data_IF_881155691916
#
_entry.id   IF_881155691916
#
_cell.length_a   1.000
_cell.length_b   1.000
_cell.length_c   1.000
_cell.angle_alpha   90.00
_cell.angle_beta   90.00
_cell.angle_gamma   90.00
#
_symmetry.space_group_name_H-M   'P 1'
#
loop_
_entity.id
_entity.type
_entity.pdbx_description
1 polymer ?
#
# COMPACT_ATOMS: atom_id res chain seq x y z
N UNK A 1 4.87 -54.71 -46.08
CA UNK A 1 5.87 -54.00 -45.20
C UNK A 1 5.25 -52.55 -45.04
N UNK A 2 4.28 -52.20 -43.77
CA UNK A 2 2.97 -50.99 -44.08
C UNK A 2 3.49 -50.10 -42.82
N UNK A 3 4.72 -49.07 -42.91
CA UNK A 3 5.14 -48.09 -42.17
C UNK A 3 4.27 -47.27 -41.85
N UNK A 4 3.90 -47.23 -40.30
CA UNK A 4 2.48 -46.43 -39.87
C UNK A 4 3.86 -45.09 -39.21
N UNK A 5 3.35 -43.95 -40.21
CA UNK A 5 3.98 -42.46 -39.72
C UNK A 5 2.98 -41.89 -38.53
N UNK A 6 3.73 -42.09 -36.98
CA UNK A 6 2.55 -41.08 -36.07
C UNK A 6 2.41 -39.58 -36.03
N UNK A 7 1.91 -39.23 -36.62
CA UNK A 7 1.98 -37.51 -36.41
C UNK A 7 1.98 -37.20 -34.92
N UNK A 8 2.75 -36.85 -34.01
CA UNK A 8 2.60 -35.88 -33.10
C UNK A 8 2.25 -34.63 -33.03
N UNK A 9 1.23 -33.99 -32.86
CA UNK A 9 0.75 -33.09 -32.74
C UNK A 9 0.51 -32.71 -31.17
N UNK A 10 1.89 -31.68 -31.01
CA UNK A 10 1.72 -30.84 -30.07
C UNK A 10 1.29 -29.60 -29.78
N UNK A 11 0.03 -29.82 -28.73
CA UNK A 11 -0.53 -28.97 -28.23
C UNK A 11 0.42 -27.76 -27.50
N UNK A 12 0.57 -26.74 -27.77
CA UNK A 12 0.92 -25.69 -27.38
C UNK A 12 -0.04 -24.67 -26.55
N UNK A 13 0.30 -25.44 -25.13
CA UNK A 13 -0.81 -24.79 -24.00
C UNK A 13 0.07 -23.22 -24.04
N UNK A 14 -0.72 -22.28 -24.38
CA UNK A 14 -0.26 -21.01 -23.96
C UNK A 14 -0.78 -20.43 -23.13
N UNK A 15 -0.16 -20.48 -21.69
CA UNK A 15 -0.71 -19.53 -20.73
C UNK A 15 -0.70 -18.28 -20.66
N UNK A 16 -1.88 -17.70 -20.73
CA UNK A 16 -2.50 -16.87 -20.76
C UNK A 16 -2.58 -16.14 -18.94
N UNK A 17 -0.73 -15.42 -19.25
CA UNK A 17 -1.00 -14.56 -17.82
C UNK A 17 -1.98 -13.83 -17.94
N UNK A 18 -3.09 -13.56 -16.91
CA UNK A 18 -4.11 -12.85 -16.47
C UNK A 18 -3.40 -12.02 -15.88
N UNK A 19 -3.16 -10.98 -16.29
CA UNK A 19 -2.30 -10.07 -15.60
C UNK A 19 -3.35 -8.78 -15.23
N UNK A 20 -3.61 -8.62 -13.68
CA UNK A 20 -4.42 -7.64 -13.24
C UNK A 20 -4.78 -6.95 -14.40
N UNK A 21 -6.28 -6.67 -14.63
CA UNK A 21 -6.49 -5.59 -15.28
C UNK A 21 -5.93 -3.80 -15.20
N UNK A 22 -5.55 -3.15 -15.80
CA UNK A 22 -5.17 -1.82 -15.92
C UNK A 22 -6.58 -0.64 -14.53
N UNK A 23 -5.81 -0.36 -13.40
CA UNK A 23 -6.70 0.41 -12.67
C UNK A 23 -7.09 1.72 -13.28
N UNK A 24 -8.13 2.18 -13.44
CA UNK A 24 -8.78 2.94 -13.92
C UNK A 24 -10.11 3.47 -13.50
N UNK A 25 -9.89 4.65 -13.04
CA UNK A 25 -11.02 5.45 -12.68
C UNK A 25 -12.09 5.92 -13.53
N UNK A 26 -13.40 5.38 -13.37
CA UNK A 26 -14.63 6.10 -14.20
C UNK A 26 -15.15 6.85 -14.10
N UNK A 27 -14.43 7.67 -12.60
CA UNK A 27 -15.46 8.64 -12.29
C UNK A 27 -14.73 9.88 -11.10
N UNK A 28 -13.99 10.65 -11.34
CA UNK A 28 -13.11 12.10 -10.66
C UNK A 28 -11.70 11.46 -10.89
N UNK A 29 -11.18 10.53 -12.67
CA UNK A 29 -10.19 10.55 -12.50
C UNK A 29 -9.05 12.06 -12.72
N UNK A 30 -9.78 12.93 -12.64
CA UNK A 30 -8.92 13.93 -12.88
C UNK A 30 -7.77 14.32 -11.66
N UNK A 31 -7.14 13.57 -10.82
CA UNK A 31 -6.19 13.91 -9.98
C UNK A 31 -4.79 13.33 -10.53
N UNK A 32 -3.50 14.12 -9.89
CA UNK A 32 -2.13 13.66 -10.48
C UNK A 32 -1.78 12.80 -10.19
N UNK A 33 -1.90 12.50 -8.67
CA UNK A 33 -1.08 11.11 -7.96
C UNK A 33 -2.24 10.04 -7.41
N UNK A 34 -1.20 8.83 -6.70
CA UNK A 34 -1.32 8.23 -5.82
C UNK A 34 -0.08 8.40 -5.10
N UNK A 35 -0.93 7.50 -3.55
CA UNK A 35 -0.08 7.64 -2.05
C UNK A 35 -0.04 6.46 -1.88
N UNK A 36 0.72 5.86 -2.36
CA UNK A 36 0.93 3.98 -1.70
C UNK A 36 1.67 4.69 -0.20
N UNK A 37 0.75 4.09 0.64
CA UNK A 37 0.89 3.70 1.63
C UNK A 37 1.49 2.16 2.37
N UNK A 38 2.61 1.95 2.85
CA UNK A 38 3.25 1.07 3.37
C UNK A 38 3.43 0.96 4.98
N UNK A 39 3.07 -0.13 5.76
CA UNK A 39 3.34 -0.03 7.22
C UNK A 39 4.92 -1.19 7.45
N UNK A 40 5.42 -0.51 8.53
CA UNK A 40 6.19 -1.29 8.91
C UNK A 40 5.66 -1.66 10.11
N UNK A 41 5.05 -3.15 9.79
CA UNK A 41 3.75 -3.79 10.76
C UNK A 41 4.20 -3.79 12.16
N UNK A 42 5.70 -4.32 12.91
CA UNK A 42 5.90 -4.20 14.30
C UNK A 42 5.80 -2.90 14.78
N UNK A 43 6.34 -1.69 14.15
CA UNK A 43 5.67 -0.55 14.33
C UNK A 43 4.61 0.13 14.36
N UNK A 44 3.85 -0.33 13.81
CA UNK A 44 2.82 0.39 13.70
C UNK A 44 1.57 -0.64 14.51
N UNK A 45 2.39 -1.78 14.91
CA UNK A 45 1.81 -2.49 16.39
C UNK A 45 1.77 -1.80 17.48
N UNK A 46 3.32 -1.56 17.92
CA UNK A 46 3.92 -1.09 18.64
C UNK A 46 3.70 0.47 19.42
N UNK A 47 2.75 0.91 18.05
CA UNK A 47 2.19 2.19 18.25
C UNK A 47 0.61 2.18 18.55
N UNK A 48 0.20 1.36 18.14
CA UNK A 48 -1.56 1.17 18.87
C UNK A 48 -1.09 0.47 20.10
N UNK A 49 -0.22 -0.18 20.73
CA UNK A 49 0.31 -0.80 22.17
C UNK A 49 0.07 0.95 23.19
N UNK A 50 1.43 1.60 22.25
CA UNK A 50 1.62 2.59 23.28
C UNK A 50 0.72 3.73 23.53
N UNK A 51 -0.51 3.97 22.42
CA UNK A 51 -1.25 5.09 22.59
C UNK A 51 -2.97 4.37 23.47
N UNK A 52 -2.59 3.14 23.50
CA UNK A 52 -3.93 2.38 24.42
C UNK A 52 -4.78 2.41 23.52
N UNK A 53 -4.90 2.19 22.51
CA UNK A 53 -5.87 2.66 21.46
C UNK A 53 -6.87 1.10 20.79
N UNK A 54 -6.44 -0.39 21.99
CA UNK A 54 -6.91 -1.72 21.50
C UNK A 54 -6.01 -2.33 20.54
N UNK A 55 -5.47 -3.27 20.36
CA UNK A 55 -4.86 -3.96 19.32
C UNK A 55 -5.96 -5.01 18.63
N UNK A 56 -5.30 -3.79 16.99
CA UNK A 56 -6.13 -4.84 16.11
C UNK A 56 -6.01 -6.50 15.85
N UNK A 57 -6.79 -7.01 14.96
CA UNK A 57 -6.17 -8.17 14.64
C UNK A 57 -4.79 -9.02 14.51
N UNK A 58 -4.19 -8.01 13.46
CA UNK A 58 -3.33 -7.79 12.27
C UNK A 58 -2.22 -8.00 13.65
N UNK A 59 -2.20 -7.12 14.57
CA UNK A 59 -0.95 -7.09 15.73
C UNK A 59 -1.51 -8.20 16.57
N UNK A 60 -2.36 -8.30 17.17
CA UNK A 60 -2.08 -10.04 18.02
C UNK A 60 -2.21 -11.21 17.24
N UNK A 61 -1.98 -11.34 15.89
CA UNK A 61 -1.78 -12.53 14.88
C UNK A 61 -0.33 -12.47 14.90
N UNK A 62 0.32 -10.99 14.77
CA UNK A 62 1.99 -10.90 14.49
C UNK A 62 2.76 -11.91 15.44
N UNK A 63 2.80 -13.21 14.81
CA UNK A 63 3.81 -14.03 15.74
C UNK A 63 5.41 -14.10 15.35
N UNK A 64 6.36 -13.56 16.37
CA UNK A 64 7.82 -13.77 16.02
C UNK A 64 8.22 -15.40 14.89
N UNK A 65 8.27 -15.37 14.23
CA UNK A 65 8.75 -16.69 13.38
C UNK A 65 9.64 -16.42 12.89
N UNK A 66 10.55 -17.42 13.60
CA UNK A 66 12.21 -17.57 13.61
C UNK A 66 12.33 -17.21 12.03
N UNK A 67 13.89 -16.31 12.11
CA UNK A 67 14.14 -15.99 11.09
C UNK A 67 13.40 -15.04 10.06
N UNK A 68 12.08 -14.42 10.40
CA UNK A 68 11.17 -13.55 9.83
C UNK A 68 11.85 -12.19 10.22
N UNK A 69 12.33 -11.30 9.51
CA UNK A 69 12.41 -10.02 9.48
C UNK A 69 11.96 -8.85 8.29
N UNK A 70 11.14 -9.44 7.76
CA UNK A 70 10.56 -8.62 7.00
C UNK A 70 8.85 -8.50 7.19
N UNK A 71 9.07 -7.37 7.84
CA UNK A 71 7.62 -6.88 8.15
C UNK A 71 7.02 -5.81 7.13
N UNK A 72 6.81 -5.24 6.34
CA UNK A 72 6.63 -4.46 5.31
C UNK A 72 5.46 -4.85 5.06
N UNK A 73 4.31 -4.10 4.77
CA UNK A 73 3.14 -4.46 4.52
C UNK A 73 2.14 -3.30 3.73
N UNK A 74 1.43 -3.49 3.03
CA UNK A 74 0.66 -2.43 2.45
C UNK A 74 -0.75 -2.01 3.76
N UNK A 75 -0.89 -1.12 3.57
CA UNK A 75 -2.35 -0.23 4.16
C UNK A 75 -3.04 0.29 3.32
N UNK A 76 -2.42 0.87 2.39
CA UNK A 76 -3.19 1.37 1.19
C UNK A 76 -3.02 2.27 -0.18
N UNK A 77 -3.95 2.33 -0.78
CA UNK A 77 -3.37 3.26 -2.05
C UNK A 77 -4.67 4.88 -2.53
N UNK A 78 -3.88 5.80 -2.27
CA UNK A 78 -5.06 6.86 -2.07
C UNK A 78 -4.54 7.92 -3.24
N UNK A 79 -5.67 7.84 -3.88
CA UNK A 79 -6.21 8.74 -4.93
C UNK A 79 -6.21 10.39 -4.31
N UNK A 80 -4.98 11.12 -5.51
CA UNK A 80 -5.02 12.71 -5.06
C UNK A 80 -6.53 13.41 -4.95
N UNK A 81 -6.43 14.61 -4.36
CA UNK A 81 -7.86 15.50 -4.26
C UNK A 81 -8.29 15.08 -6.18
N UNK A 82 -9.08 15.30 -6.77
CA UNK A 82 -9.66 15.32 -8.33
C UNK A 82 -10.05 16.95 -8.21
N UNK A 83 -9.28 17.62 -9.03
CA UNK A 83 -9.48 18.88 -9.48
C UNK A 83 -10.66 18.89 -9.70
N UNK A 84 -11.88 18.63 -10.12
CA UNK A 84 -13.71 19.12 -10.13
C UNK A 84 -14.00 18.56 -8.98
N UNK A 85 -13.58 18.33 -7.97
CA UNK A 85 -14.01 18.14 -6.52
C UNK A 85 -13.22 19.17 -5.77
N UNK A 86 -11.73 19.26 -5.78
CA UNK A 86 -11.39 20.69 -5.53
C UNK A 86 -11.92 22.39 -5.76
N UNK A 87 -12.46 22.28 -7.26
CA UNK A 87 -13.36 23.17 -7.78
C UNK A 87 -14.35 23.67 -6.73
N UNK A 88 -14.63 22.26 -6.19
CA UNK A 88 -16.38 22.90 -5.45
C UNK A 88 -15.68 23.07 -3.91
N UNK A 89 -14.47 23.77 -3.52
CA UNK A 89 -14.29 24.07 -2.27
C UNK A 89 -13.26 23.30 -1.40
N UNK A 90 -13.20 21.90 -1.57
CA UNK A 90 -12.57 20.83 -1.04
C UNK A 90 -11.00 21.03 -1.17
N UNK A 91 -10.58 21.18 0.17
CA UNK A 91 -9.12 21.20 0.09
C UNK A 91 -8.39 19.64 0.83
N UNK A 92 -6.87 20.00 0.22
CA UNK A 92 -6.07 18.80 0.59
C UNK A 92 -6.79 17.92 2.43
N UNK A 93 -6.55 19.11 2.78
CA UNK A 93 -6.61 18.28 4.60
C UNK A 93 -8.23 17.61 4.71
N UNK A 94 -9.16 18.05 4.04
CA UNK A 94 -10.35 17.62 4.02
C UNK A 94 -10.78 16.36 3.11
N UNK A 95 -9.80 16.11 2.05
CA UNK A 95 -10.05 15.25 1.38
C UNK A 95 -9.55 13.77 1.79
N UNK A 96 -7.76 14.49 2.38
CA UNK A 96 -7.37 12.92 3.43
C UNK A 96 -8.08 12.58 4.34
N UNK A 97 -9.01 13.45 5.33
CA UNK A 97 -9.67 13.02 6.57
C UNK A 97 -11.18 12.36 5.84
N UNK A 98 -11.55 12.68 5.14
CA UNK A 98 -13.21 12.02 4.38
C UNK A 98 -13.02 11.04 3.13
N UNK A 99 -12.20 11.52 2.35
CA UNK A 99 -11.85 10.85 1.56
C UNK A 99 -12.99 10.64 0.10
N UNK A 100 -14.03 9.49 -0.12
CA UNK A 100 -14.73 9.41 -0.85
C UNK A 100 -16.10 9.95 -0.47
N UNK A 101 -15.77 9.88 1.34
CA UNK A 101 -17.32 10.63 2.01
C UNK A 101 -17.33 11.85 2.00
N UNK A 102 -16.43 12.79 1.48
CA UNK A 102 -16.11 13.87 1.33
C UNK A 102 -17.55 14.71 0.39
N UNK A 103 -18.01 15.58 0.65
CA UNK A 103 -18.98 16.31 0.76
C UNK A 103 -18.17 17.12 -0.16
N UNK A 104 -18.55 17.80 -1.99
CA UNK A 104 -20.18 17.19 -2.44
C UNK A 104 -20.13 16.03 -3.17
N UNK A 105 -19.46 15.31 -2.76
CA UNK A 105 -19.33 13.79 -3.13
C UNK A 105 -21.28 12.88 -3.10
N UNK A 106 -21.77 13.02 -3.10
CA UNK A 106 -23.67 12.69 -3.19
C UNK A 106 -23.22 11.19 -2.55
N UNK A 107 -24.23 10.66 -1.39
CA UNK A 107 -24.54 9.58 -0.76
C UNK A 107 -23.53 8.68 -0.34
N UNK A 108 -22.35 8.80 -0.27
CA UNK A 108 -21.38 8.34 0.02
C UNK A 108 -21.09 8.42 2.04
N UNK A 109 -20.80 7.04 2.44
CA UNK A 109 -21.60 7.26 4.18
C UNK A 109 -19.92 7.29 4.54
N UNK A 110 -19.84 7.90 5.51
CA UNK A 110 -18.51 8.31 6.31
C UNK A 110 -18.18 6.78 6.93
N UNK A 111 -16.99 5.89 6.28
CA UNK A 111 -16.53 4.58 7.53
C UNK A 111 -16.19 5.61 8.31
N UNK A 112 -15.92 4.62 9.66
CA UNK A 112 -15.19 4.95 11.21
C UNK A 112 -13.89 4.26 11.13
N UNK A 113 -12.27 4.36 11.34
CA UNK A 113 -11.68 3.42 11.47
C UNK A 113 -11.57 2.85 12.32
N UNK A 114 -12.23 3.07 13.95
CA UNK A 114 -12.70 1.68 14.64
C UNK A 114 -14.11 1.11 14.18
N UNK A 115 -14.87 1.19 13.18
CA UNK A 115 -15.53 0.36 12.57
C UNK A 115 -15.85 -0.13 11.47
N UNK A 116 -14.63 -0.59 10.62
CA UNK A 116 -14.11 -0.12 9.09
C UNK A 116 -15.05 -1.81 8.75
N UNK A 117 -15.40 -3.04 9.63
CA UNK A 117 -16.61 -4.14 9.00
C UNK A 117 -17.58 -3.43 9.10
N UNK A 118 -18.34 -1.84 9.43
CA UNK A 118 -19.40 -1.76 9.00
C UNK A 118 -19.54 -0.88 7.48
N UNK A 119 -18.24 -0.90 6.66
CA UNK A 119 -18.48 -0.52 5.27
C UNK A 119 -18.84 -1.82 4.30
N UNK A 120 -19.34 -1.83 3.57
CA UNK A 120 -19.79 -2.56 2.22
C UNK A 120 -18.80 -3.55 1.87
N UNK A 121 -18.77 -4.82 1.67
CA UNK A 121 -17.76 -5.76 1.07
C UNK A 121 -17.25 -5.23 -0.32
N UNK A 122 -16.04 -5.49 -0.36
CA UNK A 122 -15.64 -5.07 -1.76
C UNK A 122 -15.85 -5.66 -2.62
N UNK A 123 -16.59 -6.94 -2.43
CA UNK A 123 -16.42 -7.70 -3.87
C UNK A 123 -15.45 -8.33 -5.06
N UNK A 124 -14.40 -8.21 -3.66
CA UNK A 124 -12.96 -9.14 -4.33
C UNK A 124 -13.37 -10.47 -4.91
N UNK A 125 -12.73 -11.02 -5.81
CA UNK A 125 -12.60 -12.43 -6.10
C UNK A 125 -12.30 -13.40 -5.08
N UNK A 126 -12.22 -14.38 -4.71
CA UNK A 126 -11.51 -15.52 -4.17
C UNK A 126 -9.84 -15.05 -4.39
N UNK A 127 -9.51 -15.23 -5.24
CA UNK A 127 -7.72 -15.47 -5.49
C UNK A 127 -7.52 -13.74 -5.36
N UNK A 128 -7.80 -12.46 -5.60
CA UNK A 128 -7.79 -11.36 -5.35
C UNK A 128 -7.32 -11.29 -3.48
N UNK A 129 -8.42 -11.63 -3.19
CA UNK A 129 -8.55 -11.28 -1.40
C UNK A 129 -7.18 -12.71 -0.93
N UNK A 130 -7.49 -13.88 -1.07
CA UNK A 130 -5.86 -13.97 -0.91
C UNK A 130 -4.56 -14.11 -1.16
N UNK A 131 -4.55 -13.01 -2.32
CA UNK A 131 -3.13 -12.48 -2.36
C UNK A 131 -3.14 -11.47 -1.83
N UNK A 132 -4.10 -10.77 -1.41
CA UNK A 132 -3.93 -9.08 -0.79
C UNK A 132 -3.70 -9.74 0.89
N UNK A 133 -4.62 -10.52 1.63
CA UNK A 133 -4.35 -10.70 2.84
C UNK A 133 -2.52 -11.63 2.72
N UNK A 134 -2.22 -12.05 2.02
CA UNK A 134 -0.22 -12.56 1.98
C UNK A 134 0.26 -10.70 1.97
N UNK A 135 -0.44 -10.03 1.98
CA UNK A 135 0.23 -8.45 2.19
C UNK A 135 -0.38 -7.45 2.62
N UNK A 136 -1.36 -7.43 3.17
CA UNK A 136 -2.71 -6.81 3.89
C UNK A 136 -2.53 -7.41 5.09
N UNK A 137 -2.57 -7.65 6.00
CA UNK A 137 -2.55 -8.65 7.39
C UNK A 137 -3.83 -7.81 8.06
N UNK A 138 -4.39 -6.90 7.84
CA UNK A 138 -5.42 -6.36 7.89
C UNK A 138 -6.47 -6.56 7.06
N UNK A 139 -6.47 -6.82 6.25
CA UNK A 139 -7.56 -7.20 5.16
C UNK A 139 -8.52 -8.92 5.66
N UNK A 140 -9.96 -8.93 5.58
CA UNK A 140 -10.32 -9.64 6.16
C UNK A 140 -10.85 -9.83 7.56
N UNK A 141 -11.54 -10.86 7.99
CA UNK A 141 -11.48 -11.64 9.11
C UNK A 141 -12.12 -10.52 9.95
N UNK A 142 -11.65 -9.85 11.21
CA UNK A 142 -12.34 -8.95 12.55
C UNK A 142 -11.21 -7.31 11.66
N UNK A 143 -10.69 -7.38 11.15
CA UNK A 143 -10.10 -5.89 10.80
C UNK A 143 -10.84 -5.10 9.62
N UNK A 144 -11.31 -5.60 8.25
CA UNK A 144 -11.95 -5.35 7.41
C UNK A 144 -11.47 -4.23 6.57
N UNK A 145 -9.82 -4.12 6.88
CA UNK A 145 -8.98 -3.00 6.53
C UNK A 145 -9.49 -2.43 4.66
N UNK A 146 -9.38 -3.84 3.86
CA UNK A 146 -9.65 -3.43 2.51
C UNK A 146 -10.75 -2.74 2.67
N UNK A 147 -12.43 -3.39 3.53
CA UNK A 147 -14.00 -2.39 3.12
C UNK A 147 -13.26 -0.92 3.69
N UNK A 148 -12.93 -0.97 4.48
CA UNK A 148 -12.48 1.07 4.99
C UNK A 148 -11.62 1.68 3.91
N UNK A 149 -10.29 0.53 3.42
CA UNK A 149 -9.32 1.51 2.18
C UNK A 149 -10.30 1.49 1.41
N UNK A 150 -11.01 0.61 1.01
CA UNK A 150 -11.87 0.98 -0.66
C UNK A 150 -13.01 2.07 -0.66
N UNK A 151 -13.94 1.56 0.74
CA UNK A 151 -15.22 3.15 0.50
C UNK A 151 -14.40 3.68 0.64
N UNK A 152 -13.16 4.46 1.12
CA UNK A 152 -12.50 6.00 1.87
C UNK A 152 -11.90 6.48 0.65
N UNK A 153 -11.16 5.41 -0.71
CA UNK A 153 -10.53 5.73 -1.21
C UNK A 153 -10.45 4.81 -2.86
N UNK A 154 -11.67 4.30 -2.93
CA UNK A 154 -11.78 3.39 -4.21
C UNK A 154 -13.20 3.76 -4.92
N UNK A 155 -14.30 3.40 -3.78
CA UNK A 155 -15.36 3.12 -4.61
C UNK A 155 -16.21 4.45 -5.32
N UNK A 156 -15.55 5.84 -4.53
CA UNK A 156 -16.23 6.82 -5.28
C UNK A 156 -15.41 7.27 -7.00
N UNK A 157 -14.62 6.34 -7.18
CA UNK A 157 -14.15 6.87 -8.33
C UNK A 157 -14.35 5.87 -9.07
N UNK A 158 -15.62 4.39 -8.85
CA UNK A 158 -15.77 3.65 -9.79
C UNK A 158 -14.32 2.48 -10.40
N UNK A 159 -13.60 2.34 -9.19
CA UNK A 159 -12.11 1.24 -9.43
C UNK A 159 -12.81 0.04 -9.63
N UNK A 160 -13.02 -0.82 -10.77
CA UNK A 160 -13.01 -2.60 -10.06
C UNK A 160 -11.79 -2.86 -8.90
N UNK A 161 -12.78 -3.99 -8.06
CA UNK A 161 -12.17 -4.00 -6.75
C UNK A 161 -10.89 -4.84 -7.00
N UNK A 162 -10.84 -5.66 -7.57
CA UNK A 162 -9.49 -6.54 -8.25
C UNK A 162 -8.74 -5.73 -8.89
N UNK A 163 -8.86 -4.93 -9.71
CA UNK A 163 -7.44 -4.03 -10.49
C UNK A 163 -7.28 -3.19 -9.19
N UNK A 164 -7.75 -2.37 -8.32
CA UNK A 164 -7.51 -1.73 -7.06
C UNK A 164 -6.35 -2.37 -5.94
N UNK A 165 -7.27 -3.51 -5.77
CA UNK A 165 -6.22 -4.22 -4.70
C UNK A 165 -5.40 -5.12 -5.32
N UNK A 166 -5.12 -5.62 -6.53
CA UNK A 166 -4.10 -5.61 -7.49
C UNK A 166 -3.40 -4.79 -7.42
N UNK A 167 -3.52 -3.86 -7.98
CA UNK A 167 -2.81 -2.44 -8.15
C UNK A 167 -1.40 -2.39 -6.97
N UNK A 168 -2.36 -2.68 -5.76
CA UNK A 168 -1.78 -2.22 -4.11
C UNK A 168 -1.01 -3.92 -3.98
N UNK A 169 -1.43 -5.03 -4.37
CA UNK A 169 -0.26 -5.73 -4.49
C UNK A 169 1.16 -5.83 -5.10
N UNK A 170 0.91 -5.60 -5.98
CA UNK A 170 2.11 -5.53 -7.13
C UNK A 170 3.14 -4.24 -6.73
N UNK A 171 2.58 -2.99 -6.72
CA UNK A 171 3.10 -1.77 -5.78
C UNK A 171 3.86 -2.35 -4.76
N UNK A 172 2.99 -2.76 -3.77
CA UNK A 172 3.80 -2.95 -2.46
C UNK A 172 4.95 -3.91 -2.72
N UNK A 173 4.60 -5.35 -3.49
CA UNK A 173 5.69 -6.30 -4.20
C UNK A 173 6.88 -5.82 -4.99
N UNK A 174 6.74 -4.72 -5.44
CA UNK A 174 7.97 -4.21 -6.25
C UNK A 174 8.70 -3.40 -5.30
N UNK A 175 7.94 -2.55 -4.45
CA UNK A 175 8.68 -1.93 -2.76
C UNK A 175 9.30 -3.25 -2.03
N UNK A 176 8.60 -4.24 -1.66
CA UNK A 176 9.28 -4.90 -0.85
C UNK A 176 10.64 -6.19 -1.23
N UNK A 177 10.67 -5.94 -2.44
CA UNK A 177 11.57 -6.30 -3.42
C UNK A 177 13.06 -5.95 -3.93
N UNK A 178 12.53 -4.70 -3.51
CA UNK A 178 13.78 -3.55 -4.14
C UNK A 178 15.05 -3.31 -3.21
N UNK A 179 15.74 -2.71 -2.91
CA UNK A 179 17.41 -2.36 -2.21
C UNK A 179 16.00 -1.85 -0.84
N UNK A 180 15.72 -1.28 -0.55
CA UNK A 180 14.47 -0.62 0.43
C UNK A 180 13.74 -1.69 1.81
N UNK A 181 13.05 -2.83 0.79
CA UNK A 181 12.85 -3.75 1.49
C UNK A 181 13.94 -4.85 1.98
N UNK A 182 14.90 -5.01 1.54
CA UNK A 182 15.96 -5.34 1.61
C UNK A 182 16.84 -4.79 2.74
N UNK A 183 16.73 -3.28 2.63
CA UNK A 183 17.51 -2.80 3.53
C UNK A 183 16.58 -2.59 5.30
N UNK A 184 15.12 -2.53 5.05
CA UNK A 184 14.60 -3.05 6.47
C UNK A 184 14.60 -3.94 6.74
N UNK A 185 14.76 -5.23 5.71
CA UNK A 185 15.04 -6.51 6.39
C UNK A 185 16.27 -6.66 7.67
N UNK A 186 17.06 -6.18 6.59
CA UNK A 186 18.20 -6.66 7.38
C UNK A 186 18.90 -5.62 8.77
N UNK A 187 17.92 -4.59 8.63
CA UNK A 187 17.78 -3.65 9.69
C UNK A 187 16.93 -4.24 10.77
N UNK A 188 16.39 -5.09 10.94
CA UNK A 188 15.10 -5.77 11.89
C UNK A 188 15.86 -5.25 13.29
N UNK A 189 15.15 -4.96 14.33
CA UNK A 189 15.34 -4.41 15.88
C UNK A 189 16.13 -3.30 15.90
N UNK A 190 17.23 -2.27 14.69
CA UNK A 190 17.92 -1.78 14.76
C UNK A 190 17.72 -0.44 14.69
N UNK A 191 18.42 0.42 15.38
CA UNK A 191 18.41 1.99 14.84
C UNK A 191 19.66 2.02 13.75
N UNK A 192 18.51 2.64 12.91
CA UNK A 192 19.21 3.29 11.35
C UNK A 192 19.35 4.59 11.40
N UNK A 193 20.19 5.62 10.28
CA UNK A 193 20.47 6.87 9.80
C UNK A 193 19.31 6.70 8.89
N UNK A 194 18.76 8.15 8.75
CA UNK A 194 18.12 8.84 8.15
C UNK A 194 18.67 8.63 6.25
N UNK A 195 19.81 8.94 6.40
CA UNK A 195 20.56 9.46 5.15
C UNK A 195 20.87 8.21 4.70
N UNK A 196 21.45 6.63 6.00
CA UNK A 196 21.12 5.35 5.25
C UNK A 196 20.00 4.39 4.59
N UNK A 197 18.69 4.73 5.17
CA UNK A 197 17.94 4.58 4.49
C UNK A 197 17.48 5.47 2.72
N UNK A 198 17.91 6.83 3.27
CA UNK A 198 18.01 7.43 1.77
C UNK A 198 18.78 7.04 0.49
N UNK A 199 19.93 6.70 1.26
CA UNK A 199 20.82 5.51 0.28
C UNK A 199 20.20 4.56 -0.52
N UNK A 200 19.29 3.89 0.44
CA UNK A 200 18.51 2.72 -0.07
C UNK A 200 17.51 3.14 -1.34
N UNK A 201 16.54 4.43 -1.32
CA UNK A 201 16.05 5.05 -2.11
C UNK A 201 16.35 4.94 -3.01
N UNK A 202 17.97 5.86 -2.84
CA UNK A 202 18.52 6.09 -4.39
C UNK A 202 19.10 5.15 -4.97
N UNK A 203 19.54 3.91 -4.57
CA UNK A 203 19.83 2.78 -5.08
C UNK A 203 18.69 1.66 -5.68
N UNK A 204 17.56 2.22 -5.26
CA UNK A 204 16.28 1.13 -5.74
C UNK A 204 16.11 2.22 -7.14
N UNK A 205 15.99 3.60 -6.98
CA UNK A 205 15.38 4.59 -7.93
C UNK A 205 16.19 5.71 -8.21
N UNK A 206 16.76 6.05 -8.17
CA UNK A 206 18.06 6.96 -8.13
C UNK A 206 17.74 8.20 -7.10
N UNK A 207 18.76 9.00 -6.57
CA UNK A 207 18.66 10.30 -5.53
C UNK A 207 17.28 11.16 -5.51
N UNK A 208 16.94 11.26 -7.17
CA UNK A 208 15.29 12.13 -7.07
C UNK A 208 14.16 11.20 -6.51
N UNK A 209 14.58 10.32 -6.55
CA UNK A 209 13.26 9.75 -5.68
C UNK A 209 13.21 9.56 -4.20
N UNK A 210 14.31 9.95 -3.56
CA UNK A 210 14.33 10.31 -2.37
C UNK A 210 13.32 11.50 -1.37
N UNK A 211 13.17 12.30 -2.43
CA UNK A 211 12.18 12.99 -2.37
C UNK A 211 10.87 13.00 -2.01
N UNK A 212 10.84 11.80 -3.09
CA UNK A 212 9.20 11.17 -3.09
C UNK A 212 8.61 9.99 -1.83
N UNK A 213 9.53 10.14 -0.83
CA UNK A 213 9.16 9.17 0.14
C UNK A 213 9.27 10.18 1.34
N UNK A 214 8.19 10.12 2.16
CA UNK A 214 7.85 10.23 3.93
C UNK A 214 7.36 9.43 4.58
N UNK A 215 8.23 9.61 5.87
CA UNK A 215 8.04 8.49 6.74
C UNK A 215 7.47 9.10 7.73
N UNK A 216 6.64 8.19 8.70
CA UNK A 216 6.06 8.24 10.14
C UNK A 216 6.51 7.71 10.73
N UNK A 217 6.84 7.85 12.09
CA UNK A 217 7.23 7.49 13.31
C UNK A 217 6.93 7.58 14.12
N UNK A 218 6.85 7.28 15.04
CA UNK A 218 6.01 6.79 16.52
C UNK A 218 6.96 6.41 17.68
N UNK A 219 6.96 7.43 19.24
CA UNK A 219 7.54 6.49 20.77
C UNK A 219 8.77 7.71 20.34
N UNK A 220 9.91 7.02 21.53
CA UNK A 220 10.88 7.57 21.73
C UNK A 220 11.64 6.82 22.44
N UNK A 221 13.11 5.85 21.84
CA UNK A 221 13.25 6.50 21.07
C UNK A 221 11.92 6.74 19.52
N UNK A 222 12.19 7.45 18.37
CA UNK A 222 11.62 7.37 17.54
C UNK A 222 11.58 5.71 16.66
N UNK A 223 10.41 5.34 16.61
CA UNK A 223 10.66 4.03 15.57
C UNK A 223 9.59 3.83 14.49
N UNK A 224 9.79 3.39 13.11
CA UNK A 224 9.62 3.59 11.83
C UNK A 224 7.91 2.80 12.15
N UNK A 225 6.85 3.60 11.46
CA UNK A 225 5.27 3.08 11.84
C UNK A 225 4.84 3.02 9.97
N UNK A 226 5.24 4.14 9.21
CA UNK A 226 4.61 4.10 7.72
C UNK A 226 5.78 4.84 6.53
N UNK A 227 5.88 3.97 5.96
CA UNK A 227 6.28 4.97 4.53
C UNK A 227 5.12 5.50 3.83
N UNK A 228 5.12 6.45 2.79
CA UNK A 228 4.13 7.22 1.83
C UNK A 228 5.12 7.22 1.00
N UNK A 229 4.57 6.85 -0.63
CA UNK A 229 5.00 7.06 -1.93
C UNK A 229 4.44 7.49 -2.61
N UNK A 230 4.57 8.67 -2.79
CA UNK A 230 3.67 9.27 -3.95
C UNK A 230 4.50 9.27 -5.47
N UNK A 231 3.25 8.73 -5.80
CA UNK A 231 3.47 7.99 -7.12
C UNK A 231 2.77 9.01 -8.50
N UNK A 232 3.04 9.40 -10.10
CA UNK A 232 2.14 9.66 -10.86
C UNK A 232 0.82 9.37 -11.24
N UNK A 233 -0.26 9.75 -11.20
CA UNK A 233 -1.44 8.44 -11.78
C UNK A 233 -1.44 8.39 -13.18
N UNK A 234 -0.62 8.64 -13.82
CA UNK A 234 -0.12 8.14 -14.98
C UNK A 234 1.18 7.21 -15.55
N UNK A 235 1.97 6.86 -14.29
CA UNK A 235 2.10 5.62 -14.12
C UNK A 235 1.93 4.59 -13.29
N UNK A 236 0.30 4.44 -12.53
CA UNK A 236 0.14 3.77 -11.86
C UNK A 236 0.21 2.11 -12.64
N UNK A 237 -0.35 2.08 -13.95
CA UNK A 237 -0.25 0.85 -14.35
C UNK A 237 1.09 0.24 -14.98
N UNK A 238 2.23 0.84 -15.05
CA UNK A 238 3.45 0.66 -15.15
C UNK A 238 4.67 0.10 -13.99
N UNK A 239 5.41 -0.82 -14.05
CA UNK A 239 6.48 -1.16 -13.20
C UNK A 239 7.02 0.22 -12.67
N UNK A 240 7.61 -0.03 -11.09
CA UNK A 240 8.30 1.52 -10.50
C UNK A 240 9.70 1.85 -11.28
N UNK A 241 9.45 3.05 -11.75
CA UNK A 241 11.24 4.14 -11.91
C UNK A 241 11.09 5.37 -11.34
N UNK A 242 12.62 5.49 -11.56
CA UNK A 242 12.38 7.05 -10.90
C UNK A 242 11.46 7.97 -11.69
N UNK A 243 10.68 7.61 -12.96
CA UNK A 243 10.11 8.99 -13.27
C UNK A 243 8.61 8.38 -13.26
N UNK A 244 8.04 7.16 -12.27
CA UNK A 244 6.69 7.23 -11.57
C UNK A 244 6.66 8.15 -10.70
N UNK A 245 7.70 8.33 -9.59
CA UNK A 245 7.32 9.37 -8.71
C UNK A 245 7.27 10.73 -8.89
N UNK A 246 6.41 11.87 -7.62
CA UNK A 246 6.37 12.60 -7.48
C UNK A 246 6.96 13.38 -5.89
N UNK A 247 7.05 14.45 -6.20
CA UNK A 247 8.10 15.32 -4.82
C UNK A 247 6.71 15.34 -3.83
N UNK A 248 6.83 14.57 -2.32
CA UNK A 248 6.30 15.42 -1.26
C UNK A 248 6.56 16.68 -0.54
N UNK A 249 5.54 17.41 -0.09
CA UNK A 249 5.52 18.45 0.17
C UNK A 249 6.87 18.28 1.58
N UNK A 250 6.75 17.35 2.45
CA UNK A 250 7.27 16.88 3.71
C UNK A 250 7.47 15.33 3.86
N UNK A 251 9.22 15.43 3.65
CA UNK A 251 9.43 14.04 4.36
C UNK A 251 9.68 13.08 5.71
N UNK A 252 7.94 13.68 6.36
CA UNK A 252 7.69 13.27 7.52
C UNK A 252 8.26 13.97 8.75
N UNK A 253 7.98 12.86 9.65
CA UNK A 253 8.42 13.36 11.51
C UNK A 253 9.44 12.52 12.05
N UNK A 254 9.51 11.05 10.81
CA UNK A 254 11.40 10.56 11.50
C UNK A 254 12.61 11.73 11.62
N UNK A 255 13.53 11.28 12.62
CA UNK A 255 14.25 12.20 12.66
C UNK A 255 15.42 11.90 11.89
N UNK A 256 16.59 12.37 12.19
CA UNK A 256 18.08 11.70 11.66
C UNK A 256 18.38 9.94 11.85
N UNK A 257 18.02 9.63 12.89
CA UNK A 257 17.67 8.32 13.58
C UNK A 257 16.35 8.23 13.50
N UNK A 258 15.97 6.87 13.58
CA UNK A 258 15.15 5.88 13.78
C UNK A 258 15.47 4.07 13.86
N UNK A 259 14.33 3.46 15.09
CA UNK A 259 15.03 1.94 14.45
C UNK A 259 13.41 1.72 13.90
N UNK A 260 14.09 0.28 13.20
CA UNK A 260 13.61 -0.49 12.53
C UNK A 260 12.57 -1.35 13.40
N UNK A 261 12.05 -1.61 14.07
CA UNK A 261 11.03 -1.80 14.92
C UNK A 261 11.13 -3.19 14.81
N UNK A 262 11.09 -4.06 15.88
CA UNK A 262 10.73 -5.70 16.10
C UNK A 262 9.57 -6.13 16.29
N UNK A 263 9.47 -7.49 16.60
CA UNK A 263 8.27 -7.77 16.91
C UNK A 263 8.53 -8.30 18.59
N UNK A 264 7.36 -7.07 19.42
CA UNK A 264 7.16 -7.29 21.27
C UNK A 264 8.74 -6.13 21.47
N UNK A 265 9.13 -5.24 21.01
CA UNK A 265 9.53 -3.98 21.55
C UNK A 265 8.95 -3.30 22.46
#
# INVERSE_FOLDING_TARGET
MFRKDFVAIALLLTATQVGAEPLTATQYGDFDRYVLALSWQTGFCQSMHDRNRGEPEECRLQQETANKTDYLTVHGLWPGLPKSIAARGVDDRRWMRFGCATRPIPNMPEVKAGRKCQAAETGLSLEMANKLNGVMPGSGGNSCLERYEYAKHGVCFGFDPDSYFGTMVRLGGEVKHSAIGTFLAKHYGQSVSRDDFDAAIAEAWGKQSVKTFKLTCSGNPAYLTEIQIAIKAAAINTPLSADSFLPQPHPGNCGKQFVVDKVGS
#
